data_IF_899246243208
#
_entry.id   IF_899246243208
#
_cell.length_a   1.000
_cell.length_b   1.000
_cell.length_c   1.000
_cell.angle_alpha   90.00
_cell.angle_beta   90.00
_cell.angle_gamma   90.00
#
_symmetry.space_group_name_H-M   'P 1'
#
loop_
_entity.id
_entity.type
_entity.pdbx_description
1 polymer ?
#
# COMPACT_ATOMS: atom_id res chain seq x y z
N UNK A 1 -8.83 51.84 -16.08
CA UNK A 1 -8.69 50.75 -14.76
C UNK A 1 -9.57 49.94 -14.61
N UNK A 2 -9.76 49.14 -16.21
CA UNK A 2 -10.72 48.43 -15.78
C UNK A 2 -10.49 46.91 -16.48
N UNK A 3 -9.26 46.84 -16.57
CA UNK A 3 -8.82 45.58 -17.12
C UNK A 3 -7.96 44.15 -16.31
N UNK A 4 -8.00 44.70 -15.30
CA UNK A 4 -7.17 43.69 -13.93
C UNK A 4 -8.37 43.02 -12.85
N UNK A 5 -9.85 43.27 -13.21
CA UNK A 5 -10.68 42.25 -12.13
C UNK A 5 -11.32 41.47 -13.25
N UNK A 6 -11.98 41.24 -14.19
CA UNK A 6 -12.31 40.28 -15.30
C UNK A 6 -11.30 39.11 -15.16
N UNK A 7 -9.53 39.19 -15.22
CA UNK A 7 -8.90 38.24 -15.29
C UNK A 7 -9.26 37.33 -14.14
N UNK A 8 -9.11 37.53 -12.98
CA UNK A 8 -9.47 36.61 -11.70
C UNK A 8 -10.60 36.32 -11.99
N UNK A 9 -11.57 36.43 -12.14
CA UNK A 9 -13.04 36.55 -12.04
C UNK A 9 -13.24 35.31 -13.13
N UNK A 10 -12.71 35.42 -14.55
CA UNK A 10 -12.54 34.26 -15.53
C UNK A 10 -11.74 32.98 -14.79
N UNK A 11 -10.91 33.39 -14.89
CA UNK A 11 -9.46 32.30 -14.42
C UNK A 11 -10.21 30.82 -12.78
N UNK A 12 -10.91 31.83 -11.84
CA UNK A 12 -11.92 31.02 -10.95
C UNK A 12 -12.85 30.10 -11.46
N UNK A 13 -13.45 30.98 -12.74
CA UNK A 13 -14.98 30.52 -13.48
C UNK A 13 -14.38 28.91 -14.53
N UNK A 14 -13.11 28.79 -14.68
CA UNK A 14 -12.30 27.84 -15.47
C UNK A 14 -11.71 26.71 -14.79
N UNK A 15 -11.70 26.97 -13.65
CA UNK A 15 -10.55 26.37 -12.81
C UNK A 15 -11.80 25.09 -12.24
N UNK A 16 -12.66 25.54 -11.65
CA UNK A 16 -14.32 24.31 -11.27
C UNK A 16 -14.90 23.76 -12.17
N UNK A 17 -14.59 23.90 -13.66
CA UNK A 17 -15.07 22.99 -14.41
C UNK A 17 -14.14 21.84 -14.59
N UNK A 18 -12.50 22.42 -14.75
CA UNK A 18 -11.57 21.70 -15.18
C UNK A 18 -11.09 20.39 -13.96
N UNK A 19 -11.63 20.94 -12.71
CA UNK A 19 -11.32 20.31 -11.61
C UNK A 19 -13.09 19.17 -11.23
N UNK A 20 -14.14 19.53 -11.67
CA UNK A 20 -15.19 18.89 -12.07
C UNK A 20 -15.08 17.44 -12.73
N UNK A 21 -14.49 17.98 -14.13
CA UNK A 21 -14.48 17.24 -15.16
C UNK A 21 -13.11 16.15 -15.05
N UNK A 22 -12.13 16.47 -14.30
CA UNK A 22 -10.86 15.56 -13.84
C UNK A 22 -11.71 14.42 -12.47
N UNK A 23 -12.70 15.20 -11.69
CA UNK A 23 -13.40 13.90 -10.67
C UNK A 23 -13.82 13.33 -10.97
N UNK A 24 -15.01 13.92 -12.60
CA UNK A 24 -15.88 12.98 -13.18
C UNK A 24 -14.91 11.59 -13.99
N UNK A 25 -14.45 11.91 -14.52
CA UNK A 25 -12.57 11.10 -15.14
C UNK A 25 -12.91 10.33 -14.28
N UNK A 26 -12.00 10.28 -13.31
CA UNK A 26 -11.60 9.57 -12.52
C UNK A 26 -12.88 8.56 -11.89
N UNK A 27 -13.89 9.27 -11.58
CA UNK A 27 -14.71 8.38 -11.29
C UNK A 27 -15.08 7.54 -11.97
N UNK A 28 -15.26 7.28 -13.70
CA UNK A 28 -15.76 6.78 -14.79
C UNK A 28 -14.71 6.18 -15.13
N UNK A 29 -12.97 6.28 -14.57
CA UNK A 29 -12.10 5.59 -14.75
C UNK A 29 -12.76 4.22 -13.63
N UNK A 30 -13.55 4.70 -12.52
CA UNK A 30 -13.50 3.56 -11.07
C UNK A 30 -14.67 2.78 -11.86
N UNK A 31 -15.71 3.59 -12.31
CA UNK A 31 -16.53 2.85 -12.73
C UNK A 31 -16.37 1.66 -13.99
N UNK A 32 -15.31 2.40 -14.59
CA UNK A 32 -15.19 0.88 -15.81
C UNK A 32 -14.44 -0.21 -15.46
N UNK A 33 -13.66 0.23 -14.13
CA UNK A 33 -12.51 -0.92 -13.24
C UNK A 33 -14.20 -1.84 -13.00
N UNK A 34 -15.00 -1.71 -12.83
CA UNK A 34 -16.28 -2.05 -11.34
C UNK A 34 -16.88 -3.22 -12.88
N UNK A 35 -17.24 -2.02 -13.94
CA UNK A 35 -17.95 -2.79 -15.05
C UNK A 35 -17.27 -3.67 -15.53
N UNK A 36 -16.06 -3.82 -15.66
CA UNK A 36 -15.37 -5.06 -16.71
C UNK A 36 -14.75 -6.43 -15.89
N UNK A 37 -15.39 -7.03 -15.42
CA UNK A 37 -14.72 -7.78 -14.67
C UNK A 37 -13.80 -8.96 -15.53
N UNK A 38 -12.31 -9.03 -14.47
CA UNK A 38 -11.38 -9.70 -14.80
C UNK A 38 -11.65 -11.12 -15.23
N UNK A 39 -11.64 -11.88 -16.60
CA UNK A 39 -12.00 -12.86 -16.91
C UNK A 39 -11.83 -14.28 -15.98
N UNK A 40 -12.77 -14.86 -15.73
CA UNK A 40 -12.69 -15.90 -15.53
C UNK A 40 -11.62 -17.36 -15.44
N UNK A 41 -11.12 -17.02 -16.35
CA UNK A 41 -10.19 -17.74 -16.97
C UNK A 41 -8.64 -17.74 -16.84
N UNK A 42 -8.37 -17.06 -16.56
CA UNK A 42 -6.84 -16.15 -15.66
C UNK A 42 -6.22 -16.86 -14.45
N UNK A 43 -8.04 -16.61 -13.37
CA UNK A 43 -7.37 -17.48 -12.34
C UNK A 43 -7.07 -18.99 -12.02
N UNK A 44 -8.15 -19.59 -13.21
CA UNK A 44 -8.04 -20.78 -13.21
C UNK A 44 -7.04 -21.04 -13.77
N UNK A 45 -6.65 -20.81 -14.96
CA UNK A 45 -5.00 -21.35 -15.39
C UNK A 45 -4.11 -20.99 -14.96
N UNK A 46 -3.64 -20.26 -13.88
CA UNK A 46 -2.95 -20.01 -12.95
C UNK A 46 -2.88 -20.69 -11.36
N UNK A 47 -4.28 -21.23 -11.37
CA UNK A 47 -4.66 -22.48 -10.32
C UNK A 47 -4.03 -23.49 -10.84
N UNK A 48 -4.69 -23.93 -12.28
CA UNK A 48 -4.10 -25.16 -13.21
C UNK A 48 -2.76 -25.72 -13.21
N UNK A 49 -1.95 -24.24 -14.02
CA UNK A 49 -0.79 -24.21 -13.82
C UNK A 49 0.31 -24.94 -12.46
N UNK A 50 -0.21 -24.02 -11.80
CA UNK A 50 0.83 -24.30 -10.34
C UNK A 50 0.32 -26.01 -9.85
N UNK A 51 -0.86 -26.31 -9.75
CA UNK A 51 -0.94 -27.88 -9.53
C UNK A 51 -0.55 -28.99 -10.56
N UNK A 52 -0.74 -28.45 -11.64
CA UNK A 52 -0.10 -29.59 -12.87
C UNK A 52 1.40 -29.97 -12.17
N UNK A 53 1.90 -28.36 -12.05
CA UNK A 53 3.34 -28.79 -11.75
C UNK A 53 4.12 -29.35 -10.33
N UNK A 54 3.20 -29.19 -9.88
CA UNK A 54 3.57 -29.68 -8.44
C UNK A 54 3.25 -31.32 -8.71
N UNK A 55 2.05 -31.79 -9.13
CA UNK A 55 1.50 -33.31 -9.46
C UNK A 55 2.72 -33.84 -10.21
N UNK A 56 3.40 -33.62 -11.49
CA UNK A 56 4.42 -33.63 -12.09
C UNK A 56 5.28 -33.91 -11.19
N UNK A 57 6.19 -32.83 -10.32
CA UNK A 57 6.73 -32.51 -9.82
C UNK A 57 6.84 -33.99 -8.64
N UNK A 58 5.26 -34.16 -8.11
CA UNK A 58 5.55 -35.06 -6.99
C UNK A 58 6.19 -36.56 -7.49
N UNK A 59 5.23 -37.13 -8.70
CA UNK A 59 5.37 -37.91 -9.12
C UNK A 59 7.11 -38.64 -9.39
N UNK A 60 7.63 -37.57 -10.48
CA UNK A 60 8.93 -37.52 -11.13
C UNK A 60 10.19 -37.43 -9.74
N UNK A 61 9.53 -37.03 -8.61
CA UNK A 61 10.41 -36.86 -7.23
C UNK A 61 10.34 -37.87 -6.03
N UNK A 62 9.32 -38.80 -6.72
CA UNK A 62 9.31 -40.08 -5.69
C UNK A 62 10.28 -41.01 -6.12
N UNK A 63 10.78 -41.52 -5.07
CA UNK A 63 12.46 -42.57 -4.85
C UNK A 63 11.60 -43.67 -4.99
N UNK A 64 11.59 -44.31 -6.19
CA UNK A 64 11.52 -45.96 -6.24
C UNK A 64 12.35 -46.64 -5.35
N UNK A 65 11.88 -47.35 -4.63
CA UNK A 65 12.80 -48.06 -3.33
C UNK A 65 12.55 -49.90 -4.46
N UNK A 66 13.95 -49.67 -5.11
CA UNK A 66 14.32 -51.12 -6.06
C UNK A 66 15.15 -52.15 -4.10
N UNK A 67 15.10 -53.02 -4.19
CA UNK A 67 15.88 -54.36 -3.57
C UNK A 67 17.03 -54.56 -3.87
N UNK A 68 17.15 -53.90 -5.27
CA UNK A 68 18.61 -54.65 -5.72
C UNK A 68 19.80 -53.45 -6.11
N UNK A 69 19.95 -52.79 -5.70
CA UNK A 69 20.53 -51.74 -6.03
C UNK A 69 22.01 -51.40 -4.94
N UNK A 70 23.05 -51.43 -5.62
CA UNK A 70 24.59 -51.63 -4.85
C UNK A 70 24.73 -50.31 -3.63
N UNK A 71 23.68 -49.11 -3.83
CA UNK A 71 24.18 -47.82 -3.06
C UNK A 71 22.96 -47.20 -2.20
N UNK A 72 23.15 -48.06 -1.06
CA UNK A 72 21.71 -47.95 0.06
C UNK A 72 22.32 -46.23 0.54
N UNK A 73 21.74 -45.41 -0.19
CA UNK A 73 21.57 -43.90 0.26
C UNK A 73 21.21 -43.70 1.42
N UNK A 74 21.62 -43.58 2.81
CA UNK A 74 21.60 -43.43 4.07
C UNK A 74 20.35 -42.69 4.22
N UNK A 75 19.46 -42.13 3.55
CA UNK A 75 18.37 -41.10 3.56
C UNK A 75 17.63 -41.54 2.32
N UNK A 76 16.61 -42.23 2.83
CA UNK A 76 15.34 -42.76 2.30
C UNK A 76 14.47 -41.82 2.89
N UNK A 77 14.54 -41.02 2.78
CA UNK A 77 13.42 -39.94 2.80
C UNK A 77 12.05 -40.40 2.01
N UNK A 78 11.22 -40.76 2.45
CA UNK A 78 9.77 -41.45 1.68
C UNK A 78 9.03 -40.04 1.74
N UNK A 79 9.59 -39.10 2.08
CA UNK A 79 8.25 -37.67 1.72
C UNK A 79 9.62 -36.78 1.27
N UNK A 80 9.39 -35.92 0.37
CA UNK A 80 10.45 -35.33 0.11
C UNK A 80 10.07 -33.84 0.55
N UNK A 81 10.84 -33.54 1.66
CA UNK A 81 10.34 -32.49 2.50
C UNK A 81 10.59 -30.80 1.36
N UNK A 82 11.95 -31.10 0.77
CA UNK A 82 11.97 -29.69 -0.32
C UNK A 82 11.29 -29.27 -0.46
N UNK A 83 10.54 -30.45 -1.55
CA UNK A 83 9.39 -30.48 -2.69
C UNK A 83 7.78 -29.96 -1.78
N UNK A 84 7.61 -30.30 -0.80
CA UNK A 84 6.95 -30.01 0.32
C UNK A 84 6.96 -28.17 0.73
N UNK A 85 7.80 -27.42 1.23
CA UNK A 85 8.65 -26.13 1.41
C UNK A 85 8.60 -25.57 0.02
N UNK A 86 8.31 -25.56 -1.20
CA UNK A 86 8.23 -25.16 -2.31
C UNK A 86 6.66 -25.26 -2.44
N UNK A 87 5.87 -26.10 -2.31
CA UNK A 87 4.68 -26.01 -2.57
C UNK A 87 4.33 -25.15 -1.53
N UNK A 88 4.05 -25.17 -0.48
CA UNK A 88 3.74 -24.08 0.84
C UNK A 88 3.89 -22.46 0.30
N UNK A 89 5.29 -22.09 -0.02
CA UNK A 89 5.48 -20.98 -0.68
C UNK A 89 4.67 -20.70 -1.84
N UNK A 90 5.30 -21.57 -2.67
CA UNK A 90 3.90 -21.04 -4.42
C UNK A 90 2.29 -21.18 -4.44
N UNK A 91 1.69 -21.99 -3.14
CA UNK A 91 0.38 -22.10 -2.44
C UNK A 91 -0.22 -20.85 -1.99
N UNK A 92 1.22 -20.28 -1.35
CA UNK A 92 0.95 -19.56 -0.28
C UNK A 92 0.79 -18.21 -0.55
N UNK A 93 1.60 -17.84 -1.59
CA UNK A 93 1.58 -16.71 -2.54
C UNK A 93 0.05 -16.33 -2.98
N UNK A 94 0.16 -17.84 -3.55
CA UNK A 94 -1.10 -17.78 -4.91
C UNK A 94 -2.22 -17.86 -3.63
N UNK A 95 -2.54 -18.11 -2.74
CA UNK A 95 -4.01 -18.08 -1.73
C UNK A 95 -3.71 -16.17 -1.00
N UNK A 96 -2.12 -15.46 -0.76
CA UNK A 96 -2.61 -14.31 -0.73
C UNK A 96 -2.69 -13.93 -1.67
N UNK A 97 -2.62 -13.43 -2.67
CA UNK A 97 -3.12 -12.97 -3.87
C UNK A 97 -4.53 -12.69 -4.30
N UNK A 98 -4.98 -14.41 -3.99
CA UNK A 98 -6.69 -14.39 -4.13
C UNK A 98 -7.75 -13.65 -2.97
N UNK A 99 -7.00 -14.15 -1.90
CA UNK A 99 -7.37 -13.12 -0.65
C UNK A 99 -7.53 -11.54 -0.95
N UNK A 100 -6.58 -11.19 -1.31
CA UNK A 100 -6.33 -9.82 -1.25
C UNK A 100 -7.35 -9.02 -2.34
N UNK A 101 -7.51 -9.62 -3.43
CA UNK A 101 -8.61 -9.49 -4.67
C UNK A 101 -9.95 -9.77 -4.29
N UNK A 102 -9.83 -10.72 -3.62
CA UNK A 102 -11.95 -11.57 -2.72
C UNK A 102 -12.34 -10.56 -1.55
N UNK A 103 -11.08 -10.41 -0.77
CA UNK A 103 -12.16 -9.87 0.53
C UNK A 103 -11.20 -8.28 0.46
N UNK A 104 -11.01 -7.75 -0.34
CA UNK A 104 -10.47 -6.56 -0.08
C UNK A 104 -11.36 -5.47 -0.85
N UNK A 105 -11.56 -5.99 -1.58
CA UNK A 105 -13.11 -5.19 -2.25
C UNK A 105 -14.17 -4.87 -1.28
N UNK A 106 -14.77 -3.17 -1.51
CA UNK A 106 -15.62 -2.41 -0.71
C UNK A 106 -15.88 -3.39 0.89
N UNK A 107 -14.82 -3.69 1.46
CA UNK A 107 -14.83 -3.91 2.80
C UNK A 107 -14.52 -3.00 3.77
N UNK A 108 -15.61 -1.43 3.61
CA UNK A 108 -14.97 -0.33 4.90
C UNK A 108 -15.32 -0.81 5.92
N UNK A 109 -14.77 -0.53 7.19
CA UNK A 109 -15.40 -0.06 8.53
C UNK A 109 -16.19 0.68 8.58
N UNK A 110 -17.12 0.33 9.17
CA UNK A 110 -18.55 1.29 10.11
C UNK A 110 -18.00 2.61 9.85
N UNK A 111 -17.98 3.43 9.66
CA UNK A 111 -17.71 4.93 9.70
C UNK A 111 -17.96 5.53 11.00
N UNK A 112 -17.12 5.44 12.20
CA UNK A 112 -17.27 6.15 13.32
C UNK A 112 -16.54 7.01 13.28
N UNK A 113 -17.12 8.54 14.39
CA UNK A 113 -16.35 9.35 14.68
C UNK A 113 -15.06 9.17 16.04
N UNK A 114 -14.44 9.36 15.27
CA UNK A 114 -12.80 8.95 15.64
C UNK A 114 -13.03 9.80 17.45
N UNK A 115 -12.26 9.43 18.46
CA UNK A 115 -12.06 9.77 19.65
C UNK A 115 -11.96 11.15 19.62
N UNK A 116 -10.95 11.76 18.78
CA UNK A 116 -10.34 13.22 18.86
C UNK A 116 -11.45 13.74 17.55
N UNK A 117 -12.49 13.44 17.18
CA UNK A 117 -13.52 14.30 15.92
C UNK A 117 -13.92 15.40 16.73
N UNK A 118 -14.17 15.69 17.64
CA UNK A 118 -14.42 17.00 18.78
C UNK A 118 -13.63 17.85 19.10
N UNK A 119 -12.28 17.67 19.61
CA UNK A 119 -10.87 18.09 20.25
C UNK A 119 -10.48 18.96 19.37
N UNK A 120 -10.22 20.17 20.26
CA UNK A 120 -9.34 21.07 18.96
C UNK A 120 -7.81 21.17 19.09
N UNK A 121 -7.23 20.01 19.82
CA UNK A 121 -5.44 19.43 20.44
C UNK A 121 -5.91 18.37 20.79
N UNK A 122 -5.00 17.54 19.57
CA UNK A 122 -4.75 16.14 19.75
C UNK A 122 -3.45 15.68 20.58
N UNK A 123 -3.66 15.31 21.73
CA UNK A 123 -3.03 14.56 22.70
C UNK A 123 -2.59 13.30 22.62
N UNK A 124 -1.57 12.61 21.35
CA UNK A 124 -1.96 11.10 21.80
C UNK A 124 -1.31 10.46 22.75
N UNK A 125 -2.44 9.62 23.50
CA UNK A 125 -2.21 8.84 24.73
C UNK A 125 -1.04 7.99 24.54
N UNK A 126 0.36 8.17 24.88
CA UNK A 126 1.80 7.30 25.05
C UNK A 126 1.49 6.46 26.06
N UNK A 127 2.04 5.60 26.07
CA UNK A 127 2.04 4.41 26.94
C UNK A 127 3.38 5.08 28.19
N UNK A 128 3.18 4.28 29.54
CA UNK A 128 4.23 5.08 30.19
C UNK A 128 6.11 5.01 29.70
N UNK A 129 6.27 3.42 29.15
CA UNK A 129 7.28 2.98 28.75
C UNK A 129 7.43 4.17 27.65
N UNK A 130 6.59 4.27 26.17
CA UNK A 130 6.67 5.20 25.53
C UNK A 130 7.08 6.83 26.04
N UNK A 131 6.29 7.22 26.67
CA UNK A 131 6.28 8.35 27.26
C UNK A 131 8.19 9.04 27.75
N UNK A 132 8.58 8.21 28.61
CA UNK A 132 9.83 7.86 29.00
C UNK A 132 11.36 8.19 28.06
N UNK A 133 10.75 8.12 26.78
CA UNK A 133 11.62 7.80 25.49
C UNK A 133 11.57 9.10 24.70
N UNK A 134 10.52 9.91 24.66
CA UNK A 134 10.26 11.41 24.32
C UNK A 134 11.29 12.01 25.27
N UNK A 135 12.19 12.12 24.23
CA UNK A 135 13.13 13.67 23.75
C UNK A 135 11.44 14.56 23.66
N UNK A 136 11.34 15.91 24.52
CA UNK A 136 10.58 16.92 23.75
C UNK A 136 10.76 17.56 22.38
N UNK A 137 10.17 16.18 21.62
CA UNK A 137 10.64 16.99 19.51
C UNK A 137 8.76 18.26 20.70
N UNK A 138 9.37 19.41 20.47
CA UNK A 138 8.50 20.76 19.83
C UNK A 138 8.52 20.59 18.60
N UNK A 139 7.79 20.36 17.78
CA UNK A 139 7.44 20.02 16.20
C UNK A 139 8.08 20.77 15.47
N UNK A 140 8.88 19.67 15.00
CA UNK A 140 9.93 20.37 13.82
C UNK A 140 10.34 21.55 13.29
N UNK A 141 10.43 22.27 13.88
CA UNK A 141 10.24 23.72 13.80
C UNK A 141 11.73 24.17 12.89
N UNK A 142 11.08 24.27 11.16
CA UNK A 142 12.35 23.75 9.95
C UNK A 142 13.86 24.82 10.86
N UNK A 143 14.89 24.40 10.28
CA UNK A 143 15.79 25.09 10.40
C UNK A 143 16.34 26.73 10.39
N UNK A 144 15.33 27.34 9.73
CA UNK A 144 14.89 28.63 9.47
C UNK A 144 14.33 29.55 10.38
N UNK A 145 13.44 28.80 11.55
CA UNK A 145 12.28 29.20 12.18
C UNK A 145 13.14 30.13 13.10
N UNK A 146 14.55 30.76 13.82
CA UNK A 146 14.65 31.46 14.40
C UNK A 146 15.43 32.49 13.52
N UNK A 147 15.06 33.15 12.31
CA UNK A 147 15.80 34.05 12.02
C UNK A 147 14.92 35.16 11.69
N UNK A 148 15.42 36.04 12.81
CA UNK A 148 14.76 37.59 12.98
C UNK A 148 15.68 38.32 12.05
N UNK A 149 14.85 39.00 10.89
CA UNK A 149 15.05 40.33 10.08
C UNK A 149 15.16 40.84 11.06
N UNK A 150 16.49 41.70 11.41
CA UNK A 150 16.36 43.09 12.10
C UNK A 150 16.67 43.67 10.63
N UNK A 151 15.49 44.17 10.48
CA UNK A 151 15.38 45.52 9.16
C UNK A 151 16.42 47.08 9.80
N UNK A 152 17.52 46.88 9.97
CA UNK A 152 18.31 48.46 10.26
C UNK A 152 18.66 49.06 9.16
N UNK A 153 17.29 50.33 9.54
CA UNK A 153 16.86 51.26 8.82
C UNK A 153 18.56 52.31 9.10
N UNK A 154 19.40 52.39 8.50
CA UNK A 154 20.31 53.23 8.66
C UNK A 154 19.88 54.33 8.24
N UNK A 155 19.40 55.41 8.61
CA UNK A 155 18.82 56.45 8.95
C UNK A 155 20.14 57.70 9.67
N UNK A 156 20.80 57.59 8.66
CA UNK A 156 22.41 58.41 8.76
C UNK A 156 21.49 59.83 9.42
N UNK A 157 21.45 59.90 10.49
CA UNK A 157 21.24 61.63 10.75
C UNK A 157 22.87 61.77 11.98
N UNK A 158 23.87 62.16 11.25
CA UNK A 158 24.70 62.93 12.20
C UNK A 158 25.67 63.47 11.68
N UNK A 159 24.75 65.00 11.41
CA UNK A 159 25.83 66.67 10.91
C UNK A 159 25.37 67.31 9.74
#
# INVERSE_FOLDING_TARGET
MKCHFDLNFNKGHLETPSEIKKFRTNLAILCNFDWVPLPIMYPQLIVLAVHTYFLVGAIARQYIISENAKNKSTLDIYLPVMTIIQFVFYMGWLKVGLTIVDDGCNKIPALLKDVFWSETEIEPLYSAESARGEYRLSGLTGSTANVQYEFCFLLDDSF
#
